data_IF_990924027504
#
_entry.id   IF_990924027504
#
_cell.length_a   1.000
_cell.length_b   1.000
_cell.length_c   1.000
_cell.angle_alpha   90.00
_cell.angle_beta   90.00
_cell.angle_gamma   90.00
#
_symmetry.space_group_name_H-M   'P 1'
#
loop_
_entity.id
_entity.type
_entity.pdbx_description
1 polymer ?
#
# COMPACT_ATOMS: atom_id res chain seq x y z
N UNK A 1 -66.83 21.93 7.04
CA UNK A 1 -65.92 21.40 7.48
C UNK A 1 -65.19 20.60 6.64
N UNK A 2 -63.83 20.86 6.46
CA UNK A 2 -63.09 20.55 4.99
C UNK A 2 -62.18 19.49 5.62
N UNK A 3 -61.53 18.09 4.98
CA UNK A 3 -61.04 17.35 5.22
C UNK A 3 -59.73 17.71 4.98
N UNK A 4 -58.49 17.86 5.88
CA UNK A 4 -57.00 18.08 5.61
C UNK A 4 -56.80 16.68 4.63
N UNK A 5 -56.02 17.29 3.75
CA UNK A 5 -55.26 15.86 2.92
C UNK A 5 -53.81 16.10 3.50
N UNK A 6 -53.46 15.06 4.18
CA UNK A 6 -51.86 14.99 4.94
C UNK A 6 -51.01 14.27 3.69
N UNK A 7 -50.53 15.35 3.14
CA UNK A 7 -49.19 14.95 2.30
C UNK A 7 -48.41 14.62 2.79
N UNK A 8 -47.90 13.01 2.69
CA UNK A 8 -46.35 12.30 3.46
C UNK A 8 -45.41 12.69 2.75
N UNK A 9 -44.78 13.85 2.53
CA UNK A 9 -43.45 13.50 1.70
C UNK A 9 -42.48 12.05 1.75
N UNK A 10 -42.62 11.36 1.38
CA UNK A 10 -41.36 10.30 1.54
C UNK A 10 -40.18 11.20 1.24
N UNK A 11 -39.18 11.48 1.63
CA UNK A 11 -37.62 11.83 1.28
C UNK A 11 -37.03 10.29 0.95
N UNK A 12 -37.48 9.63 -0.19
CA UNK A 12 -36.31 8.74 -0.69
C UNK A 12 -34.70 9.40 -0.91
N UNK A 13 -34.17 9.02 -0.10
CA UNK A 13 -32.71 8.98 0.31
C UNK A 13 -32.07 8.43 -1.37
N UNK A 14 -31.87 9.76 -2.28
CA UNK A 14 -31.05 9.16 -3.62
C UNK A 14 -29.48 9.43 -2.87
N UNK A 15 -29.19 8.39 -2.09
CA UNK A 15 -27.89 7.88 -1.86
C UNK A 15 -28.04 6.33 -1.65
N UNK A 16 -28.50 5.57 -2.44
CA UNK A 16 -27.69 4.10 -2.99
C UNK A 16 -26.82 3.65 -3.75
N UNK A 17 -25.45 4.24 -3.20
CA UNK A 17 -24.75 3.82 -3.41
C UNK A 17 -24.55 1.86 -3.22
N UNK A 18 -25.10 1.41 -4.11
CA UNK A 18 -25.73 -0.07 -4.12
C UNK A 18 -23.79 -0.38 -4.11
N UNK A 19 -23.33 -0.82 -3.32
CA UNK A 19 -22.24 -2.02 -2.94
C UNK A 19 -21.75 -2.68 -4.38
N UNK A 20 -20.82 -1.57 -4.64
CA UNK A 20 -20.06 -2.72 -6.27
C UNK A 20 -19.64 -4.05 -5.50
N UNK A 21 -20.44 -4.78 -6.13
CA UNK A 21 -20.16 -6.81 -5.55
C UNK A 21 -18.54 -6.99 -5.75
N UNK A 22 -18.04 -7.46 -4.71
CA UNK A 22 -16.88 -8.04 -4.84
C UNK A 22 -16.19 -8.25 -6.06
N UNK A 23 -15.23 -8.05 -6.14
CA UNK A 23 -13.97 -8.86 -7.10
C UNK A 23 -14.02 -10.65 -7.38
N UNK A 24 -15.22 -10.76 -6.56
CA UNK A 24 -15.02 -12.04 -6.49
C UNK A 24 -15.81 -13.36 -7.26
N UNK A 25 -16.41 -12.62 -8.50
CA UNK A 25 -16.29 -12.97 -9.68
C UNK A 25 -16.29 -12.59 -11.16
N UNK A 26 -14.91 -12.13 -10.97
CA UNK A 26 -14.45 -12.05 -11.82
C UNK A 26 -13.64 -13.23 -12.83
N UNK A 27 -13.64 -13.93 -13.27
CA UNK A 27 -12.87 -14.91 -14.05
C UNK A 27 -11.70 -14.52 -15.53
N UNK A 28 -11.21 -15.33 -15.88
CA UNK A 28 -9.89 -14.70 -16.54
C UNK A 28 -10.00 -13.44 -16.58
N UNK A 29 -9.83 -13.23 -18.09
CA UNK A 29 -9.09 -11.77 -18.39
C UNK A 29 -9.67 -10.66 -17.59
N UNK A 30 -11.16 -10.57 -16.99
CA UNK A 30 -11.55 -9.76 -16.22
C UNK A 30 -10.66 -9.04 -15.35
N UNK A 31 -10.45 -10.38 -14.65
CA UNK A 31 -9.66 -10.45 -13.21
C UNK A 31 -8.53 -10.00 -13.58
N UNK A 32 -7.87 -10.03 -14.24
CA UNK A 32 -6.09 -9.68 -14.97
C UNK A 32 -5.98 -8.27 -14.79
N UNK A 33 -7.28 -8.01 -15.98
CA UNK A 33 -7.85 -6.14 -16.31
C UNK A 33 -8.13 -5.55 -14.66
N UNK A 34 -8.76 -5.74 -14.01
CA UNK A 34 -9.42 -5.56 -12.21
C UNK A 34 -7.83 -4.92 -11.39
N UNK A 35 -7.08 -6.47 -11.60
CA UNK A 35 -5.86 -6.77 -11.17
C UNK A 35 -4.84 -5.19 -11.25
N UNK A 36 -4.90 -5.29 -12.87
CA UNK A 36 -3.81 -4.19 -13.01
C UNK A 36 -4.42 -2.85 -12.94
N UNK A 37 -5.96 -2.53 -13.14
CA UNK A 37 -6.48 -1.30 -12.37
C UNK A 37 -5.97 -0.83 -10.62
N UNK A 38 -5.97 -1.98 -10.43
CA UNK A 38 -6.16 -1.75 -8.96
C UNK A 38 -4.83 -1.25 -8.29
N UNK A 39 -3.49 -2.09 -9.19
CA UNK A 39 -2.43 -2.24 -8.79
C UNK A 39 -1.43 -1.45 -9.57
N UNK A 40 -1.60 -1.08 -10.74
CA UNK A 40 -0.57 -0.12 -11.72
C UNK A 40 -1.26 1.32 -12.20
N UNK A 41 -2.27 1.25 -11.86
CA UNK A 41 -3.21 2.44 -12.64
C UNK A 41 -3.67 3.30 -12.21
N UNK A 42 -3.12 4.46 -11.53
CA UNK A 42 -3.34 5.75 -10.59
C UNK A 42 -4.91 6.09 -10.87
N UNK A 43 -5.57 6.46 -10.11
CA UNK A 43 -7.16 6.69 -10.44
C UNK A 43 -7.40 8.21 -11.10
N UNK A 44 -6.13 8.75 -11.38
CA UNK A 44 -6.06 9.91 -12.47
C UNK A 44 -6.12 9.80 -13.40
N UNK A 45 -6.10 8.46 -14.77
CA UNK A 45 -5.42 8.20 -16.17
C UNK A 45 -6.61 7.34 -16.24
N UNK A 46 -8.30 7.63 -16.38
CA UNK A 46 -8.72 6.74 -17.66
C UNK A 46 -8.85 7.64 -19.05
N UNK A 47 -7.72 7.24 -19.62
CA UNK A 47 -8.13 6.33 -20.92
C UNK A 47 -8.04 5.02 -20.79
N UNK A 48 -8.88 3.72 -21.37
CA UNK A 48 -8.89 2.19 -20.93
C UNK A 48 -7.52 2.18 -21.76
N UNK A 49 -6.66 1.63 -20.68
CA UNK A 49 -4.88 1.49 -21.99
C UNK A 49 -5.71 0.41 -22.81
N UNK A 50 -5.52 0.62 -24.32
CA UNK A 50 -5.70 0.06 -25.07
C UNK A 50 -4.91 -1.69 -24.75
N UNK A 51 -5.34 -2.44 -25.43
CA UNK A 51 -5.53 -4.15 -25.10
C UNK A 51 -3.24 -4.12 -25.31
N UNK A 52 -2.87 -3.46 -26.20
CA UNK A 52 -1.55 -3.17 -26.25
C UNK A 52 -0.62 -2.75 -25.43
N UNK A 53 -1.19 -1.78 -25.11
CA UNK A 53 -0.19 -1.14 -23.81
C UNK A 53 -0.50 -2.10 -22.50
N UNK A 54 -1.53 -2.97 -22.39
CA UNK A 54 -1.63 -3.73 -21.21
C UNK A 54 -0.54 -5.15 -21.75
N UNK A 55 -0.41 -5.70 -22.45
CA UNK A 55 0.20 -6.16 -23.43
C UNK A 55 2.08 -6.17 -23.30
N UNK A 56 2.03 -4.75 -23.81
CA UNK A 56 3.71 -3.99 -23.40
C UNK A 56 4.19 -4.08 -22.03
N UNK A 57 3.16 -3.39 -21.03
CA UNK A 57 3.91 -4.02 -19.42
C UNK A 57 3.69 -5.70 -19.00
N UNK A 58 2.85 -6.42 -19.83
CA UNK A 58 2.99 -7.58 -19.23
C UNK A 58 3.99 -7.77 -19.83
N UNK A 59 4.62 -7.35 -21.12
CA UNK A 59 6.07 -8.02 -21.58
C UNK A 59 7.42 -7.42 -20.78
N UNK A 60 7.15 -6.05 -20.10
CA UNK A 60 8.09 -6.39 -18.78
C UNK A 60 8.74 -6.90 -17.64
N UNK A 61 7.85 -7.87 -17.62
CA UNK A 61 7.71 -9.12 -16.67
C UNK A 61 8.71 -10.60 -17.49
N UNK A 62 8.73 -10.18 -18.23
CA UNK A 62 9.51 -11.31 -19.42
C UNK A 62 11.09 -11.03 -19.88
N UNK A 63 11.86 -12.04 -18.84
CA UNK A 63 13.50 -11.90 -19.19
C UNK A 63 13.39 -12.71 -20.70
N UNK A 64 12.95 -13.28 -20.72
CA UNK A 64 13.23 -14.90 -21.91
C UNK A 64 11.97 -15.29 -22.48
N UNK A 65 10.89 -14.50 -23.06
CA UNK A 65 10.20 -15.08 -24.47
C UNK A 65 9.59 -16.15 -24.83
N UNK A 66 9.01 -17.06 -23.85
CA UNK A 66 8.56 -18.46 -23.87
C UNK A 66 7.30 -18.88 -23.16
N UNK A 67 6.32 -19.57 -24.27
CA UNK A 67 4.97 -19.68 -23.81
C UNK A 67 4.43 -19.88 -22.37
N UNK A 68 5.19 -19.61 -21.09
CA UNK A 68 4.94 -19.60 -19.78
C UNK A 68 4.19 -17.84 -19.67
N UNK A 69 3.99 -16.58 -20.51
CA UNK A 69 2.72 -15.75 -20.58
C UNK A 69 1.85 -16.39 -19.89
N UNK A 70 0.84 -17.12 -20.79
CA UNK A 70 -0.37 -17.75 -19.92
C UNK A 70 -0.59 -18.11 -18.52
N UNK A 71 0.26 -18.95 -18.60
CA UNK A 71 -0.08 -19.76 -17.05
C UNK A 71 0.53 -18.07 -16.17
N UNK A 72 1.59 -17.60 -16.36
CA UNK A 72 2.25 -16.62 -15.11
C UNK A 72 0.88 -15.37 -14.80
N UNK A 73 0.53 -14.96 -16.50
CA UNK A 73 -0.59 -13.55 -15.98
C UNK A 73 -1.51 -14.23 -15.14
N UNK A 74 -2.09 -15.70 -15.11
CA UNK A 74 -3.11 -15.70 -14.55
C UNK A 74 -3.17 -16.22 -12.86
N UNK A 75 -1.63 -16.41 -13.17
CA UNK A 75 -1.17 -17.15 -11.68
C UNK A 75 -0.69 -16.48 -10.60
N UNK A 76 0.14 -15.14 -11.21
CA UNK A 76 1.22 -13.82 -10.60
C UNK A 76 -0.49 -12.91 -9.90
N UNK A 77 -1.49 -12.82 -9.97
CA UNK A 77 -2.57 -12.14 -9.55
C UNK A 77 -3.28 -13.16 -8.77
N UNK A 78 -2.79 -14.08 -8.60
CA UNK A 78 -3.70 -15.22 -7.43
C UNK A 78 -2.88 -15.43 -6.40
N UNK A 79 -1.56 -14.37 -6.73
CA UNK A 79 -0.83 -14.72 -5.30
C UNK A 79 -0.95 -13.01 -4.31
N UNK A 80 -1.66 -14.19 -2.54
CA UNK A 80 -1.58 -12.87 -2.19
C UNK A 80 -0.51 -12.09 -1.99
N UNK A 81 -1.07 -10.87 -1.28
CA UNK A 81 0.36 -9.55 -1.54
C UNK A 81 -0.10 -7.98 -1.05
N UNK A 82 0.40 -7.09 -0.90
CA UNK A 82 0.28 -5.73 -0.14
C UNK A 82 -0.41 -5.00 -1.52
N UNK A 83 -1.77 -4.34 -0.93
CA UNK A 83 -2.30 -3.95 -1.34
C UNK A 83 -2.00 -2.09 -2.02
N UNK A 84 -1.43 -1.87 -1.32
CA UNK A 84 -0.32 -0.76 -2.20
C UNK A 84 -0.36 -0.78 -3.34
N UNK A 85 -0.81 0.35 -4.25
CA UNK A 85 -0.42 0.33 -5.98
C UNK A 85 1.06 0.63 -5.94
N UNK A 86 1.80 -0.01 -6.89
CA UNK A 86 3.05 0.06 -7.77
C UNK A 86 2.92 1.13 -8.55
N UNK A 87 3.41 2.00 -8.41
CA UNK A 87 3.59 3.39 -9.04
C UNK A 87 3.05 4.96 -8.86
N UNK A 88 3.80 5.51 -8.70
CA UNK A 88 3.36 7.23 -8.93
C UNK A 88 2.63 7.49 -7.55
N UNK A 89 2.36 9.06 -7.25
CA UNK A 89 1.83 9.52 -6.06
C UNK A 89 0.42 8.88 -6.52
N UNK A 90 -0.14 7.96 -5.24
CA UNK A 90 -1.47 7.70 -4.78
C UNK A 90 -1.84 8.46 -3.72
N UNK A 91 -2.92 8.42 -3.33
CA UNK A 91 -3.93 9.06 -2.38
C UNK A 91 -3.23 8.25 -0.85
N UNK A 92 -2.61 7.06 -1.01
CA UNK A 92 -2.32 6.10 -0.05
C UNK A 92 -0.83 6.10 -0.15
N UNK A 93 -0.21 6.21 -1.28
CA UNK A 93 1.34 6.19 -1.40
C UNK A 93 1.71 7.16 -2.37
N UNK A 94 2.29 8.27 -1.92
CA UNK A 94 3.07 9.68 -2.14
C UNK A 94 4.71 9.71 -1.59
N UNK A 95 5.30 8.72 -2.54
CA UNK A 95 6.50 8.30 -2.90
C UNK A 95 7.49 9.44 -2.22
N UNK A 96 8.76 9.25 -1.67
CA UNK A 96 9.59 10.29 -0.98
C UNK A 96 9.43 11.36 0.14
N UNK A 97 8.34 10.94 0.88
CA UNK A 97 8.04 11.35 2.39
C UNK A 97 8.33 11.05 3.45
N UNK A 98 8.97 11.44 4.52
CA UNK A 98 9.23 10.97 5.70
C UNK A 98 8.87 11.93 6.64
N UNK A 99 9.11 10.93 7.88
CA UNK A 99 8.19 11.48 9.19
C UNK A 99 9.78 12.85 9.47
N UNK A 100 9.17 13.93 9.76
CA UNK A 100 9.89 14.96 10.74
C UNK A 100 10.29 14.80 12.09
N UNK A 101 10.46 14.14 12.33
CA UNK A 101 10.82 13.00 13.91
C UNK A 101 11.28 11.94 14.28
N UNK A 102 11.95 11.84 15.13
CA UNK A 102 13.27 10.52 15.19
C UNK A 102 11.78 9.97 16.00
N UNK A 103 11.08 9.97 17.17
CA UNK A 103 9.99 9.15 18.22
C UNK A 103 8.88 9.84 17.41
N UNK A 104 8.24 7.89 16.89
CA UNK A 104 7.21 7.93 16.59
C UNK A 104 6.67 6.90 17.30
N UNK A 105 5.12 7.23 17.43
CA UNK A 105 3.96 6.38 18.28
C UNK A 105 3.51 6.12 17.26
N UNK A 106 2.82 4.59 18.03
CA UNK A 106 1.87 4.15 17.75
C UNK A 106 1.12 3.37 18.44
N UNK A 107 -0.09 2.65 18.20
CA UNK A 107 -0.98 2.45 18.58
C UNK A 107 -2.11 1.03 17.23
N UNK A 108 -2.50 0.35 18.48
CA UNK A 108 -3.46 -1.04 17.90
C UNK A 108 -4.55 -0.67 18.23
N UNK A 109 -5.30 -0.38 17.02
CA UNK A 109 -7.04 -0.38 17.65
C UNK A 109 -8.05 -0.55 17.82
N UNK A 110 -7.56 -2.36 17.31
CA UNK A 110 -8.18 -3.57 17.51
C UNK A 110 -7.49 -4.50 17.46
N UNK A 111 -7.69 -5.89 17.76
CA UNK A 111 -6.90 -7.09 17.14
C UNK A 111 -7.68 -7.94 16.83
N UNK A 112 -7.10 -8.94 15.10
CA UNK A 112 -7.87 -10.12 14.91
C UNK A 112 -8.63 -10.97 15.90
N UNK A 113 -9.89 -11.45 15.50
CA UNK A 113 -10.48 -12.94 16.15
C UNK A 113 -9.16 -13.95 16.31
N UNK A 114 -8.75 -14.25 15.09
CA UNK A 114 -7.83 -15.55 15.27
C UNK A 114 -6.83 -15.30 15.97
N UNK A 115 -6.30 -14.03 16.97
CA UNK A 115 -5.18 -14.17 17.70
C UNK A 115 -4.79 -13.30 19.13
N UNK A 116 -4.80 -13.75 20.18
CA UNK A 116 -4.98 -13.14 21.27
C UNK A 116 -4.22 -11.98 21.42
N UNK A 117 -4.58 -10.73 21.83
CA UNK A 117 -4.39 -9.05 21.56
C UNK A 117 -2.37 -9.40 22.55
N UNK A 118 -2.01 -9.75 23.28
CA UNK A 118 -0.53 -9.80 23.67
C UNK A 118 0.00 -10.23 22.57
N UNK A 119 -0.11 -11.13 21.58
CA UNK A 119 1.17 -12.00 20.78
C UNK A 119 0.93 -10.88 19.39
N UNK A 120 -0.39 -10.43 19.38
CA UNK A 120 -0.26 -9.26 18.02
C UNK A 120 0.57 -8.40 18.83
N UNK A 121 0.45 -7.84 20.14
CA UNK A 121 1.51 -6.77 20.27
C UNK A 121 2.93 -6.94 20.41
N UNK A 122 3.38 -8.23 20.64
CA UNK A 122 4.32 -8.57 20.93
C UNK A 122 5.07 -9.09 19.44
N UNK A 123 4.38 -9.11 18.70
CA UNK A 123 4.79 -9.36 16.92
C UNK A 123 5.06 -7.59 16.19
N UNK A 124 3.88 -7.00 16.73
CA UNK A 124 4.37 -5.51 16.08
C UNK A 124 4.88 -4.83 16.77
N UNK A 125 5.40 -5.12 18.44
CA UNK A 125 6.88 -4.34 18.25
C UNK A 125 7.77 -5.01 18.06
N UNK A 126 8.42 -6.21 17.61
CA UNK A 126 9.39 -6.58 16.82
C UNK A 126 9.33 -6.09 15.48
N UNK A 127 8.22 -6.05 14.86
CA UNK A 127 8.24 -4.94 13.41
C UNK A 127 8.79 -4.03 13.37
N UNK A 128 8.08 -3.27 14.50
CA UNK A 128 8.93 -1.59 14.56
C UNK A 128 10.81 -2.01 14.72
N UNK A 129 10.81 -2.55 15.59
CA UNK A 129 12.39 -2.61 16.08
C UNK A 129 13.06 -3.32 14.82
N UNK A 130 12.15 -3.65 14.10
CA UNK A 130 13.26 -4.59 12.45
C UNK A 130 13.81 -2.98 11.60
N UNK A 131 12.56 -1.68 11.75
CA UNK A 131 13.05 -0.53 11.45
C UNK A 131 13.75 0.24 12.38
N UNK A 132 13.50 -0.19 13.65
CA UNK A 132 14.28 0.71 14.59
C UNK A 132 15.92 0.39 14.79
N UNK A 133 16.32 -0.78 14.04
CA UNK A 133 17.75 -1.05 14.15
C UNK A 133 18.39 -0.88 13.65
N UNK A 134 17.86 -0.71 11.95
CA UNK A 134 18.54 -0.11 11.03
C UNK A 134 18.31 1.35 10.47
N UNK A 135 17.67 2.37 11.51
CA UNK A 135 17.44 4.21 11.43
C UNK A 135 17.69 4.83 12.72
N UNK A 136 17.34 5.79 12.69
CA UNK A 136 17.74 6.55 13.93
C UNK A 136 16.03 6.70 14.47
N UNK A 137 15.13 5.73 14.20
CA UNK A 137 13.93 6.14 14.81
C UNK A 137 13.85 5.05 15.55
N UNK A 138 12.79 5.86 17.20
CA UNK A 138 12.51 4.92 18.00
C UNK A 138 10.68 4.91 17.71
N UNK A 139 10.44 3.70 18.25
CA UNK A 139 8.72 3.41 18.33
C UNK A 139 8.43 3.21 19.50
N UNK A 140 7.19 4.17 20.07
CA UNK A 140 6.90 3.95 21.41
C UNK A 140 4.84 3.40 21.01
N UNK A 141 4.88 2.90 21.70
CA UNK A 141 3.44 2.22 21.83
C UNK A 141 2.66 3.37 22.95
N UNK A 142 1.46 3.50 22.44
CA UNK A 142 0.49 4.50 23.24
C UNK A 142 -0.87 4.42 23.19
N UNK A 143 -1.49 5.25 24.03
CA UNK A 143 -3.06 4.61 24.12
C UNK A 143 -3.85 6.09 23.56
N UNK A 144 -3.20 6.99 23.43
CA UNK A 144 -3.67 8.03 22.06
C UNK A 144 -4.67 8.10 21.47
N UNK A 145 -5.44 8.98 20.98
CA UNK A 145 -5.70 8.99 19.59
C UNK A 145 -5.36 9.63 18.85
N UNK A 146 -4.27 10.81 19.22
CA UNK A 146 -3.76 11.70 18.39
C UNK A 146 -1.89 10.72 18.93
N UNK A 147 -1.72 10.06 17.20
CA UNK A 147 -0.83 9.08 17.17
C UNK A 147 -0.12 8.92 15.95
N UNK A 148 0.93 8.44 15.52
CA UNK A 148 1.36 8.97 14.28
C UNK A 148 1.51 7.45 13.26
N UNK A 149 1.77 6.14 13.95
CA UNK A 149 1.02 5.07 13.21
C UNK A 149 -0.41 4.32 13.84
N UNK A 150 -1.48 4.04 13.16
CA UNK A 150 -2.39 3.57 13.92
C UNK A 150 -2.65 2.37 13.13
N UNK A 151 -2.69 1.38 13.87
CA UNK A 151 -2.50 -0.42 13.41
C UNK A 151 -3.92 -0.50 13.55
N UNK A 152 -4.80 -1.08 12.51
CA UNK A 152 -6.05 -1.87 12.78
C UNK A 152 -6.36 -2.96 11.95
N UNK A 153 -7.50 -3.52 12.41
CA UNK A 153 -7.74 -4.70 11.23
C UNK A 153 -9.11 -4.80 10.75
N UNK A 154 -9.89 -5.00 9.95
CA UNK A 154 -10.51 -4.31 8.87
C UNK A 154 -10.85 -5.43 7.75
N UNK A 155 -12.45 -5.17 7.32
CA UNK A 155 -12.89 -6.59 6.42
C UNK A 155 -13.62 -5.39 5.25
N UNK A 156 -13.69 -5.61 4.34
CA UNK A 156 -14.31 -5.19 3.09
C UNK A 156 -14.18 -3.27 2.79
N UNK A 157 -15.09 -2.80 2.83
CA UNK A 157 -14.96 -1.63 2.43
C UNK A 157 -14.97 -0.61 4.21
N UNK A 158 -14.04 -0.30 4.23
CA UNK A 158 -13.67 0.40 5.84
C UNK A 158 -13.60 1.98 5.90
N UNK A 159 -14.11 2.34 4.83
CA UNK A 159 -14.20 3.83 5.19
C UNK A 159 -12.92 4.71 4.53
N UNK A 160 -11.78 3.90 3.80
CA UNK A 160 -10.42 5.35 3.36
C UNK A 160 -10.87 5.34 2.11
N UNK A 161 -11.57 4.68 1.22
CA UNK A 161 -11.74 4.13 -0.25
C UNK A 161 -10.75 2.68 -1.14
N UNK A 162 -10.09 2.24 -0.08
CA UNK A 162 -9.24 1.34 -0.15
C UNK A 162 -9.78 -0.01 0.13
N UNK A 163 -10.61 -0.18 -0.06
CA UNK A 163 -11.87 -1.94 0.36
C UNK A 163 -10.81 -2.98 0.34
N UNK A 164 -11.11 -4.20 1.16
CA UNK A 164 -10.74 -5.15 1.18
C UNK A 164 -11.27 -6.36 0.33
N UNK A 165 -10.72 -7.40 -0.12
CA UNK A 165 -11.05 -8.33 -1.08
C UNK A 165 -11.79 -9.62 -0.04
N UNK A 166 -11.23 -9.80 1.09
CA UNK A 166 -11.76 -11.09 1.67
C UNK A 166 -10.37 -12.14 1.41
N UNK A 167 -10.77 -13.08 1.82
CA UNK A 167 -9.80 -14.08 2.30
C UNK A 167 -8.87 -14.24 1.20
N UNK A 168 -7.64 -14.42 1.34
CA UNK A 168 -6.85 -14.22 0.25
C UNK A 168 -6.33 -12.65 -0.72
N UNK A 169 -5.83 -12.91 -1.64
CA UNK A 169 -5.37 -12.04 -2.28
C UNK A 169 -5.30 -10.14 -1.54
N UNK A 170 -5.48 -9.83 -1.20
CA UNK A 170 -4.73 -8.55 -0.14
C UNK A 170 -4.69 -8.54 1.34
N UNK A 171 -3.89 -8.97 1.61
CA UNK A 171 -3.51 -9.01 3.30
C UNK A 171 -3.24 -7.70 4.08
N UNK A 172 -3.12 -6.61 3.73
CA UNK A 172 -3.35 -5.44 3.92
C UNK A 172 -2.24 -4.02 3.10
N UNK A 173 -2.96 -2.92 3.51
CA UNK A 173 -2.12 -1.43 3.23
C UNK A 173 -1.75 -0.65 4.34
N UNK A 174 -1.15 0.55 3.63
CA UNK A 174 -0.52 1.47 5.08
C UNK A 174 -0.36 2.56 4.41
N UNK A 175 -0.39 3.60 4.43
CA UNK A 175 -0.39 5.12 4.16
C UNK A 175 1.22 6.02 4.50
N UNK A 176 1.39 6.77 3.29
CA UNK A 176 2.76 7.38 3.57
C UNK A 176 2.65 8.42 4.25
N UNK A 177 3.88 8.57 5.35
CA UNK A 177 3.44 10.03 6.08
C UNK A 177 3.42 11.16 5.74
N UNK A 178 2.64 11.71 4.37
CA UNK A 178 2.28 12.66 3.83
C UNK A 178 1.12 12.30 3.11
N UNK A 179 0.71 11.49 3.16
CA UNK A 179 -0.93 10.64 2.69
C UNK A 179 -2.11 11.63 2.82
N UNK A 180 -3.25 11.60 2.86
CA UNK A 180 -4.37 12.04 3.49
C UNK A 180 -4.71 11.16 4.78
N UNK A 181 -4.69 9.92 5.09
CA UNK A 181 -4.36 9.27 6.24
C UNK A 181 -2.55 8.94 6.79
N UNK A 182 -2.23 9.78 7.37
CA UNK A 182 -0.45 9.53 7.59
C UNK A 182 -0.21 8.31 8.82
N UNK A 183 0.80 7.77 8.33
CA UNK A 183 1.15 6.23 9.06
C UNK A 183 -0.34 5.24 9.25
N UNK A 184 -1.33 5.69 8.73
CA UNK A 184 -2.27 4.61 9.14
C UNK A 184 -1.74 3.34 8.44
N UNK A 185 -1.86 1.95 9.21
CA UNK A 185 -1.83 0.53 8.72
C UNK A 185 -3.61 -0.24 8.50
N UNK A 186 -3.58 -1.45 7.73
CA UNK A 186 -4.70 -1.54 7.77
C UNK A 186 -3.95 -3.37 7.63
N UNK A 187 -4.74 -4.37 8.20
CA UNK A 187 -4.81 -5.50 7.86
C UNK A 187 -5.73 -6.40 7.13
N UNK A 188 -5.95 -6.99 6.37
CA UNK A 188 -7.36 -7.42 6.38
C UNK A 188 -7.70 -8.75 7.03
N UNK A 189 -9.05 -8.50 8.02
CA UNK A 189 -9.29 -9.35 9.27
C UNK A 189 -10.03 -10.46 9.07
N UNK A 190 -10.34 -10.63 7.49
CA UNK A 190 -11.04 -12.15 6.58
C UNK A 190 -9.90 -12.61 6.39
N UNK A 191 -8.38 -12.43 6.23
CA UNK A 191 -7.57 -13.51 6.56
C UNK A 191 -6.90 -14.33 7.72
N UNK A 192 -6.39 -15.65 7.45
CA UNK A 192 -5.78 -16.58 8.04
C UNK A 192 -4.71 -15.94 9.21
N UNK A 193 -4.70 -14.73 10.19
CA UNK A 193 -3.71 -14.34 10.86
C UNK A 193 -2.98 -15.39 11.42
N UNK A 194 -1.85 -15.84 11.53
CA UNK A 194 -0.89 -16.43 12.57
C UNK A 194 0.30 -16.10 12.92
N UNK A 195 1.26 -16.21 14.33
CA UNK A 195 2.59 -15.91 14.16
C UNK A 195 3.20 -17.07 13.85
N UNK A 196 2.76 -18.10 13.39
CA UNK A 196 3.91 -19.27 12.52
C UNK A 196 4.12 -19.38 11.38
N UNK A 197 3.67 -20.52 10.36
CA UNK A 197 3.55 -20.30 9.26
C UNK A 197 2.19 -21.10 8.54
N UNK A 198 1.40 -21.38 9.74
CA UNK A 198 0.05 -21.89 9.45
C UNK A 198 -1.12 -21.11 8.90
N UNK A 199 -0.91 -19.72 8.45
CA UNK A 199 -1.59 -19.02 7.80
C UNK A 199 -0.71 -17.71 7.27
N UNK A 200 -0.80 -16.76 7.01
CA UNK A 200 -0.08 -15.37 6.91
C UNK A 200 0.48 -15.12 7.80
N UNK A 201 1.65 -15.01 8.18
CA UNK A 201 2.39 -14.48 9.07
C UNK A 201 2.23 -12.98 9.06
N UNK A 202 1.89 -12.53 10.27
CA UNK A 202 1.64 -11.36 10.82
C UNK A 202 2.84 -10.69 11.12
N UNK A 203 3.99 -11.22 11.29
CA UNK A 203 5.03 -10.48 11.53
C UNK A 203 6.05 -10.15 10.14
N UNK A 204 6.28 -10.81 9.48
CA UNK A 204 5.99 -10.47 7.86
C UNK A 204 5.37 -9.16 7.37
N UNK A 205 3.72 -9.72 7.02
CA UNK A 205 3.27 -8.52 6.49
C UNK A 205 3.10 -6.96 7.59
N UNK A 206 3.39 -6.80 8.65
CA UNK A 206 3.59 -6.22 9.44
C UNK A 206 4.57 -5.29 9.25
N UNK A 207 5.34 -5.63 9.36
CA UNK A 207 7.18 -5.38 8.84
C UNK A 207 6.73 -4.70 7.37
N UNK A 208 6.27 -5.23 6.88
CA UNK A 208 5.99 -4.74 5.26
C UNK A 208 5.35 -3.46 5.24
N UNK A 209 4.15 -3.54 5.54
CA UNK A 209 3.42 -2.07 6.11
C UNK A 209 3.82 -1.47 6.76
N UNK A 210 4.45 -1.46 7.97
CA UNK A 210 5.01 -0.73 8.66
C UNK A 210 6.16 0.04 7.61
N UNK A 211 7.15 -0.34 6.87
CA UNK A 211 7.89 0.06 6.16
C UNK A 211 7.55 0.89 4.76
N UNK A 212 5.81 0.67 4.48
CA UNK A 212 5.46 2.08 3.35
C UNK A 212 4.70 3.02 4.37
N UNK A 213 4.65 2.95 5.98
CA UNK A 213 4.16 3.75 6.75
C UNK A 213 5.42 4.88 6.86
N UNK A 214 6.28 4.13 6.82
CA UNK A 214 7.90 5.18 6.86
C UNK A 214 8.34 5.83 5.62
N UNK A 215 7.55 5.61 4.54
CA UNK A 215 8.02 6.08 3.53
C UNK A 215 8.17 5.15 2.27
N UNK A 216 8.60 4.04 2.80
CA UNK A 216 9.04 2.82 1.25
C UNK A 216 8.22 2.84 0.49
N UNK A 217 8.49 2.53 -0.48
CA UNK A 217 7.50 1.76 -1.90
C UNK A 217 8.26 0.47 -2.17
N UNK A 218 7.33 -0.16 -2.81
CA UNK A 218 7.64 -1.20 -3.39
C UNK A 218 8.51 -2.09 -3.43
N UNK A 219 9.82 -2.82 -3.39
CA UNK A 219 10.69 -3.15 -4.21
C UNK A 219 10.88 -4.17 -5.24
N UNK A 220 11.15 -4.07 -6.09
CA UNK A 220 11.54 -5.17 -7.44
C UNK A 220 12.51 -6.72 -6.86
N UNK A 221 13.26 -6.28 -6.10
CA UNK A 221 13.96 -7.80 -5.71
C UNK A 221 12.82 -8.22 -4.62
N UNK A 222 12.97 -9.52 -5.25
CA UNK A 222 11.94 -10.56 -4.25
C UNK A 222 12.78 -10.93 -3.16
N UNK A 223 13.73 -10.90 -2.62
CA UNK A 223 13.88 -10.70 -1.35
C UNK A 223 13.95 -9.99 -0.63
N UNK A 224 13.41 -8.58 -0.98
CA UNK A 224 13.36 -7.44 -0.17
C UNK A 224 11.63 -7.72 0.69
N UNK A 225 12.21 -7.60 2.02
CA UNK A 225 10.87 -7.35 2.47
C UNK A 225 9.69 -6.40 1.92
N UNK A 226 9.80 -5.36 1.37
CA UNK A 226 8.83 -4.30 0.63
C UNK A 226 8.79 -5.35 -0.90
N UNK A 227 9.29 -6.37 -1.27
CA UNK A 227 8.55 -7.08 -2.68
C UNK A 227 6.78 -7.02 -2.11
N UNK A 228 5.89 -6.72 -3.41
CA UNK A 228 4.53 -6.67 -3.32
C UNK A 228 3.84 -7.71 -2.70
N UNK A 229 4.36 -8.97 -3.28
CA UNK A 229 3.79 -10.72 -3.39
C UNK A 229 4.03 -11.29 -2.14
N UNK A 230 3.49 -11.32 -0.95
CA UNK A 230 4.11 -12.36 0.10
C UNK A 230 4.61 -14.07 -0.37
N UNK A 231 5.70 -13.90 0.79
CA UNK A 231 6.18 -14.76 0.93
C UNK A 231 6.66 -15.28 2.12
N UNK A 232 6.69 -17.07 2.28
CA UNK A 232 6.95 -16.96 3.62
C UNK A 232 8.49 -16.78 3.91
N UNK A 233 9.01 -15.93 5.20
CA UNK A 233 10.39 -15.43 5.92
C UNK A 233 10.25 -16.23 7.25
N UNK A 234 11.18 -17.18 7.51
CA UNK A 234 10.84 -18.02 9.16
C UNK A 234 11.69 -16.54 9.41
N UNK A 235 10.69 -15.87 10.39
CA UNK A 235 10.81 -14.60 11.70
C UNK A 235 12.14 -15.14 12.58
N UNK A 236 12.52 -16.19 12.91
CA UNK A 236 13.67 -16.58 13.74
C UNK A 236 14.85 -15.76 12.88
N UNK A 237 14.68 -16.23 12.01
CA UNK A 237 16.43 -16.14 10.85
C UNK A 237 16.02 -14.55 10.07
N UNK A 238 15.14 -14.14 10.47
CA UNK A 238 14.81 -13.17 9.77
C UNK A 238 15.52 -11.41 9.65
N UNK A 239 15.68 -10.98 8.95
CA UNK A 239 16.49 -10.06 8.27
C UNK A 239 16.23 -9.30 7.33
N UNK A 240 16.22 -7.73 7.31
CA UNK A 240 16.34 -6.82 5.84
C UNK A 240 17.44 -7.17 4.93
N UNK A 241 16.64 -7.12 4.11
CA UNK A 241 17.83 -7.24 2.72
C UNK A 241 18.64 -5.89 2.57
N UNK A 242 19.50 -5.81 2.02
CA UNK A 242 20.15 -4.89 1.68
C UNK A 242 19.55 -3.36 0.92
N UNK A 243 18.85 -4.38 0.06
CA UNK A 243 17.92 -3.42 -0.62
C UNK A 243 16.89 -2.35 0.38
N UNK A 244 16.59 -3.10 0.97
CA UNK A 244 15.24 -2.30 2.42
C UNK A 244 16.51 -1.54 3.19
N UNK A 245 17.46 -1.51 3.34
CA UNK A 245 18.40 -0.55 4.22
C UNK A 245 18.70 0.10 3.30
N UNK A 246 19.25 0.20 2.54
CA UNK A 246 19.64 1.10 1.26
C UNK A 246 18.29 2.21 1.29
N UNK A 247 17.64 1.82 1.10
CA UNK A 247 16.68 2.33 0.26
C UNK A 247 16.01 3.23 1.64
N UNK A 248 15.71 2.01 2.97
CA UNK A 248 15.36 3.59 3.85
C UNK A 248 16.40 4.31 4.61
N UNK A 249 17.40 4.13 4.40
CA UNK A 249 18.61 4.95 4.55
C UNK A 249 18.90 6.33 3.81
N UNK A 250 18.90 6.16 2.33
CA UNK A 250 18.47 6.94 1.31
C UNK A 250 16.84 7.94 1.59
N UNK A 251 15.99 7.63 1.81
CA UNK A 251 15.10 8.52 2.35
C UNK A 251 14.86 8.88 3.62
N UNK A 252 15.55 8.45 4.44
CA UNK A 252 15.77 9.34 5.89
C UNK A 252 16.73 10.70 5.56
N UNK A 253 17.92 10.25 4.34
CA UNK A 253 18.49 11.27 4.40
C UNK A 253 18.27 12.16 3.56
N UNK A 254 17.09 12.11 2.70
CA UNK A 254 17.05 13.01 1.31
C UNK A 254 15.52 14.34 2.86
N UNK A 255 15.86 15.14 2.88
CA UNK A 255 15.48 15.99 3.06
C UNK A 255 14.98 16.65 1.48
N UNK A 256 13.68 16.73 0.77
CA UNK A 256 13.38 17.22 0.31
C UNK A 256 12.73 18.28 -0.25
N UNK A 257 13.58 19.04 -0.03
CA UNK A 257 12.87 20.24 0.39
C UNK A 257 12.56 20.97 -1.29
N UNK A 258 11.61 20.35 -1.63
CA UNK A 258 10.92 20.49 -3.13
C UNK A 258 10.86 21.73 -3.44
N UNK A 259 10.95 22.92 -3.27
CA UNK A 259 10.90 24.24 -3.16
C UNK A 259 12.45 24.69 -3.69
N UNK A 260 13.55 24.14 -3.37
CA UNK A 260 14.73 24.50 -4.08
C UNK A 260 15.29 23.20 -4.97
N UNK A 261 14.65 22.27 -5.62
CA UNK A 261 14.72 21.33 -6.63
C UNK A 261 14.14 22.16 -7.86
N UNK A 262 12.71 22.73 -7.89
CA UNK A 262 12.15 23.23 -8.73
C UNK A 262 13.19 24.85 -8.87
N UNK A 263 12.94 25.39 -8.15
CA UNK A 263 14.32 26.79 -8.43
C UNK A 263 16.11 26.42 -9.23
N UNK A 264 15.76 25.17 -8.72
CA UNK A 264 17.67 24.51 -9.48
C UNK A 264 17.17 24.12 -10.82
N UNK A 265 16.20 23.14 -11.02
CA UNK A 265 15.38 22.87 -12.35
C UNK A 265 15.19 23.82 -13.29
N UNK A 266 14.70 25.11 -12.55
CA UNK A 266 14.59 26.35 -13.33
C UNK A 266 15.18 26.91 -13.67
N UNK A 267 16.11 27.24 -12.60
CA UNK A 267 17.63 27.94 -12.89
C UNK A 267 18.29 27.05 -14.49
N UNK A 268 18.64 25.93 -14.37
CA UNK A 268 19.32 25.08 -15.47
C UNK A 268 18.58 24.84 -16.50
N UNK A 269 17.24 24.71 -16.79
CA UNK A 269 16.79 25.45 -17.79
C UNK A 269 16.61 26.94 -18.54
N UNK A 270 16.55 27.99 -17.81
CA UNK A 270 16.92 29.15 -17.70
C UNK A 270 17.89 29.98 -18.54
N UNK A 271 18.98 28.84 -18.00
CA UNK A 271 20.52 29.00 -18.62
C UNK A 271 20.98 27.87 -19.35
N UNK A 272 20.08 26.83 -20.02
CA UNK A 272 20.04 26.26 -21.61
C UNK A 272 19.30 27.23 -22.67
N UNK A 273 17.79 27.58 -21.79
CA UNK A 273 17.61 28.72 -22.81
C UNK A 273 17.85 29.44 -23.44
N UNK A 274 19.53 30.10 -22.25
CA UNK A 274 20.16 31.10 -22.76
C UNK A 274 21.25 31.12 -23.47
N UNK A 275 21.70 29.95 -23.79
CA UNK A 275 22.80 29.54 -24.22
C UNK A 275 22.55 29.12 -25.82
N UNK A 276 21.53 29.16 -26.21
CA UNK A 276 20.89 28.42 -27.19
C UNK A 276 21.55 27.54 -28.01
N UNK A 277 21.78 26.58 -27.04
CA UNK A 277 22.03 24.84 -27.02
C UNK A 277 20.51 23.68 -27.24
N UNK A 278 20.00 24.09 -28.65
CA UNK A 278 19.11 22.80 -29.20
C UNK A 278 20.06 22.11 -29.67
N UNK A 279 19.47 21.04 -28.74
CA UNK A 279 20.34 19.56 -29.44
C UNK A 279 19.62 19.08 -30.91
N UNK A 280 20.06 18.97 -31.86
CA UNK A 280 19.73 18.91 -32.72
C UNK A 280 20.29 17.13 -32.80
#
# INVERSE_FOLDING_TARGET
>A
MQPATLAVTMFLPCCLALPVPPATDLEGWDFVKDYFHRFFLIKQESPRLTQEKQTQFLQQFHPNGTGLLDKQIYTMPQQPRCGVPAGGNSSISSGGSKWNKHTLTYRIINYPDAMKPFIVRDIIYNAVSIWSNVTPLTFQQVQSEDTDIKISFRKWAHGDGWPFDGPNGVLGHAFSPNSENPGVVHFDEDEHWSPSNSGYNLFLVATHEIGHSLGLQHSGNQNSIMYPTYWYQNPGTFHLSDDDIQRIHLFQKCNVDIGKSVHIINHIINRLLKENIWIT
#
